data_IF_110439573067
#
_entry.id   IF_110439573067
#
_cell.length_a   1.000
_cell.length_b   1.000
_cell.length_c   1.000
_cell.angle_alpha   90.00
_cell.angle_beta   90.00
_cell.angle_gamma   90.00
#
_symmetry.space_group_name_H-M   'P 1'
#
loop_
_entity.id
_entity.type
_entity.pdbx_description
1 polymer ?
#
# COMPACT_ATOMS: atom_id res chain seq x y z
N UNK A 1 0.28 -8.95 16.94
CA UNK A 1 0.27 -7.37 16.54
C UNK A 1 0.01 -7.23 14.89
N UNK A 2 -0.69 -7.02 14.31
CA UNK A 2 -0.71 -6.60 13.11
C UNK A 2 -0.08 -5.32 11.89
N UNK A 3 -0.27 -5.30 10.62
CA UNK A 3 0.09 -4.11 10.26
C UNK A 3 1.70 -4.10 9.88
N UNK A 4 1.88 -3.02 9.69
CA UNK A 4 3.75 -2.79 9.01
C UNK A 4 4.31 -2.50 9.99
N UNK A 5 5.41 -2.53 9.93
CA UNK A 5 6.60 -2.17 11.07
C UNK A 5 6.89 -0.57 10.46
N UNK A 6 7.71 0.19 11.02
CA UNK A 6 8.35 1.59 10.21
C UNK A 6 9.32 1.27 9.47
N UNK A 7 9.97 -0.07 9.37
CA UNK A 7 10.79 -0.43 8.59
C UNK A 7 9.78 -0.46 7.21
N UNK A 8 9.08 -1.37 6.92
CA UNK A 8 8.27 -1.19 5.93
C UNK A 8 7.55 -0.38 5.36
N UNK A 9 7.04 0.45 6.24
CA UNK A 9 6.66 1.87 5.84
C UNK A 9 7.92 2.63 5.34
N UNK A 10 8.99 2.85 5.36
CA UNK A 10 10.09 3.50 4.86
C UNK A 10 10.50 3.08 3.80
N UNK A 11 10.17 1.30 3.42
CA UNK A 11 11.01 0.80 2.56
C UNK A 11 9.83 1.27 1.07
N UNK A 12 8.20 1.20 1.86
CA UNK A 12 7.50 1.51 0.73
C UNK A 12 7.56 3.45 0.00
N UNK A 13 7.78 3.61 1.34
CA UNK A 13 7.97 4.97 0.99
C UNK A 13 9.04 5.35 -0.51
N UNK A 14 10.17 4.62 0.22
CA UNK A 14 11.10 4.75 -1.35
C UNK A 14 10.92 3.94 -2.57
N UNK A 15 10.06 3.05 -2.04
CA UNK A 15 9.45 2.56 -3.72
C UNK A 15 8.58 3.37 -4.50
N UNK A 16 7.84 3.78 -3.37
CA UNK A 16 6.82 5.07 -4.27
C UNK A 16 6.82 6.40 -4.93
N UNK A 17 8.33 6.61 -4.48
CA UNK A 17 8.86 7.80 -5.11
C UNK A 17 9.48 7.51 -6.21
N UNK A 18 10.01 6.38 -6.35
CA UNK A 18 10.67 6.06 -7.64
C UNK A 18 9.48 5.90 -8.64
N UNK A 19 8.72 5.55 -8.25
CA UNK A 19 6.96 4.84 -9.26
C UNK A 19 6.53 6.32 -10.18
N UNK A 20 6.43 6.13 -11.15
CA UNK A 20 5.76 6.66 -12.14
C UNK A 20 3.54 6.64 -11.41
N UNK A 21 2.74 7.61 -11.77
CA UNK A 21 1.77 7.64 -11.75
C UNK A 21 1.28 6.75 -11.64
N UNK A 22 1.42 6.35 -13.31
CA UNK A 22 0.86 5.06 -14.05
C UNK A 22 1.10 3.77 -13.01
N UNK A 23 2.55 3.64 -12.06
CA UNK A 23 2.92 2.23 -11.82
C UNK A 23 2.04 2.39 -10.41
N UNK A 24 2.03 3.83 -9.48
CA UNK A 24 1.35 3.54 -8.57
C UNK A 24 -0.35 3.50 -8.43
N UNK A 25 -0.55 3.83 -9.46
CA UNK A 25 -2.12 3.21 -9.86
C UNK A 25 -2.30 2.24 -9.52
N UNK A 26 -1.18 1.22 -10.52
CA UNK A 26 -1.55 -0.07 -11.02
C UNK A 26 -1.20 -1.00 -9.27
N UNK A 27 -0.24 -0.44 -8.46
CA UNK A 27 0.41 -0.53 -6.84
C UNK A 27 -0.71 -0.89 -5.89
N UNK A 28 -1.52 0.25 -6.25
CA UNK A 28 -2.81 0.47 -5.20
C UNK A 28 -3.69 -0.23 -5.57
N UNK A 29 -4.46 -0.88 -6.91
CA UNK A 29 -5.27 -1.53 -7.39
C UNK A 29 -5.13 -2.86 -6.77
N UNK A 30 -3.95 -3.06 -7.30
CA UNK A 30 -2.93 -4.62 -6.67
C UNK A 30 -3.14 -4.55 -5.03
N UNK A 31 -2.54 -3.89 -4.43
CA UNK A 31 -3.14 -4.02 -2.77
C UNK A 31 -4.43 -4.22 -2.52
N UNK A 32 -5.38 -2.95 -3.37
CA UNK A 32 -7.07 -3.29 -2.37
C UNK A 32 -8.00 -4.57 -2.79
N UNK A 33 -6.79 -5.23 -4.48
CA UNK A 33 -7.19 -6.53 -4.64
C UNK A 33 -7.21 -7.94 -3.65
N UNK A 34 -5.82 -7.37 -3.00
CA UNK A 34 -5.17 -8.18 -2.34
C UNK A 34 -5.99 -8.35 -0.95
N UNK A 35 -6.10 -7.19 -0.50
CA UNK A 35 -6.68 -6.48 0.90
C UNK A 35 -8.02 -7.60 0.77
N UNK A 36 -9.05 -6.91 -0.27
CA UNK A 36 -9.78 -7.93 -0.40
C UNK A 36 -10.39 -9.69 -0.22
N UNK A 37 -9.19 -10.01 -1.11
CA UNK A 37 -9.27 -11.71 -0.62
C UNK A 37 -9.06 -12.00 0.62
N UNK A 38 -8.30 -11.32 1.02
CA UNK A 38 -7.90 -11.56 2.67
C UNK A 38 -9.09 -11.17 3.69
N UNK A 39 -9.66 -10.24 3.07
CA UNK A 39 -11.26 -9.98 4.08
C UNK A 39 -12.03 -10.95 4.93
N UNK A 40 -12.00 -10.74 5.68
CA UNK A 40 -12.75 -12.12 6.54
C UNK A 40 -12.60 -13.37 6.71
N UNK A 41 -11.45 -13.59 6.79
CA UNK A 41 -10.57 -15.02 6.59
C UNK A 41 -8.63 -14.93 7.09
N UNK A 42 -7.89 -13.74 6.95
CA UNK A 42 -7.13 -13.59 7.48
C UNK A 42 -6.45 -11.48 7.95
N UNK A 43 -7.18 -11.55 8.79
CA UNK A 43 -7.11 -9.86 9.38
C UNK A 43 -5.67 -9.05 9.51
N UNK A 44 -5.05 -10.28 9.53
CA UNK A 44 -3.31 -9.31 9.54
C UNK A 44 -2.81 -9.18 8.60
N UNK A 45 -2.93 -10.17 6.92
CA UNK A 45 -2.61 -9.73 6.14
C UNK A 45 -3.58 -9.15 5.45
N UNK A 46 -4.76 -8.62 5.66
CA UNK A 46 -5.98 -7.54 5.38
C UNK A 46 -5.50 -5.97 5.82
N UNK A 47 -4.58 -6.29 7.12
CA UNK A 47 -4.17 -5.01 7.68
C UNK A 47 -2.86 -4.94 7.00
N UNK A 48 -1.87 -5.58 6.87
CA UNK A 48 -0.73 -5.42 6.06
C UNK A 48 -0.81 -4.86 4.46
N UNK A 49 -1.87 -5.28 3.99
CA UNK A 49 -2.00 -4.57 2.90
C UNK A 49 -2.42 -3.41 2.78
N UNK A 50 -3.60 -3.18 3.48
CA UNK A 50 -4.45 -2.14 3.94
C UNK A 50 -3.61 -0.55 3.91
N UNK A 51 -2.08 -1.40 5.00
CA UNK A 51 -1.08 -0.16 5.11
C UNK A 51 -0.09 0.03 3.91
N UNK A 52 -0.10 -0.73 2.90
CA UNK A 52 0.81 -0.58 1.49
C UNK A 52 -0.23 0.36 0.94
N UNK A 53 -1.53 0.19 0.49
CA UNK A 53 -2.24 0.75 0.01
C UNK A 53 -1.97 1.81 0.78
N UNK A 54 -2.00 2.03 1.47
CA UNK A 54 -2.16 3.54 2.59
C UNK A 54 -0.50 4.60 1.81
N UNK A 55 0.51 3.81 1.69
CA UNK A 55 1.48 4.49 1.53
C UNK A 55 1.71 5.54 0.04
N UNK A 56 1.05 3.70 -0.71
CA UNK A 56 1.55 4.36 -2.30
C UNK A 56 0.39 5.48 -2.47
N UNK A 57 -1.32 5.50 -1.55
CA UNK A 57 -2.25 6.41 -1.94
C UNK A 57 -1.78 8.01 -1.71
N UNK A 58 -1.09 8.00 -0.36
CA UNK A 58 -0.06 9.06 0.00
C UNK A 58 0.39 9.73 -0.96
N UNK A 59 1.49 9.34 -1.57
CA UNK A 59 3.06 9.37 -2.53
C UNK A 59 1.54 10.21 -3.91
N UNK A 60 0.59 9.09 -4.23
CA UNK A 60 0.27 9.50 -5.37
C UNK A 60 -0.69 10.83 -4.82
N UNK A 61 -1.69 11.14 -4.02
CA UNK A 61 -2.03 12.52 -3.26
C UNK A 61 -1.34 13.71 -3.74
N UNK A 62 0.24 13.18 -3.01
CA UNK A 62 1.01 14.18 -2.85
C UNK A 62 1.40 14.87 -4.16
N UNK A 63 1.71 14.05 -5.01
CA UNK A 63 1.70 14.00 -7.03
C UNK A 63 0.60 15.05 -7.63
N UNK A 64 -0.37 15.00 -6.96
CA UNK A 64 -1.67 15.32 -7.94
C UNK A 64 -1.99 16.62 -7.39
N UNK A 65 -1.76 16.98 -6.27
CA UNK A 65 -1.82 18.24 -5.49
C UNK A 65 -1.16 19.55 -6.43
#
# INVERSE_FOLDING_TARGET
>A
MSGATADEFKKWEGIAKKCTISELNFIIKDCREAQSAMHGWNPEKENYYSDQXMTYSDELRRRLK
#
